data_IF_620836836444
#
_entry.id   IF_620836836444
#
_cell.length_a   1.000
_cell.length_b   1.000
_cell.length_c   1.000
_cell.angle_alpha   90.00
_cell.angle_beta   90.00
_cell.angle_gamma   90.00
#
_symmetry.space_group_name_H-M   'P 1'
#
loop_
_entity.id
_entity.type
_entity.pdbx_description
1 polymer ?
#
# COMPACT_ATOMS: atom_id res chain seq x y z
N UNK A 1 7.87 1.76 13.63
CA UNK A 1 7.79 2.79 12.50
C UNK A 1 9.36 3.36 12.28
N UNK A 2 9.26 4.01 13.12
CA UNK A 2 10.54 4.99 13.63
C UNK A 2 11.87 4.16 13.64
N UNK A 3 11.86 2.80 14.57
CA UNK A 3 12.66 1.76 14.61
C UNK A 3 12.89 1.04 13.53
N UNK A 4 11.91 0.93 12.78
CA UNK A 4 11.98 0.20 11.41
C UNK A 4 12.19 0.33 9.91
N UNK A 5 12.53 1.86 9.93
CA UNK A 5 13.13 2.52 8.50
C UNK A 5 14.13 2.80 8.90
N UNK A 6 14.82 1.78 8.08
CA UNK A 6 16.73 2.29 8.03
C UNK A 6 16.87 3.40 7.31
N UNK A 7 16.16 4.08 6.71
CA UNK A 7 16.69 5.46 6.07
C UNK A 7 16.38 6.30 7.58
N UNK A 8 15.43 5.83 8.13
CA UNK A 8 15.41 7.21 9.14
C UNK A 8 16.52 7.36 10.37
N UNK A 9 16.92 6.17 10.79
CA UNK A 9 18.10 6.16 11.09
C UNK A 9 19.65 6.35 11.00
N UNK A 10 19.59 6.68 9.79
CA UNK A 10 20.85 7.17 8.60
C UNK A 10 20.94 8.46 8.22
N UNK A 11 22.42 8.85 8.39
CA UNK A 11 22.44 10.56 7.88
C UNK A 11 21.83 11.33 8.45
N UNK A 12 21.60 12.24 8.23
CA UNK A 12 20.93 13.80 8.08
C UNK A 12 19.68 13.18 9.39
N UNK A 13 18.77 12.37 8.84
CA UNK A 13 18.02 11.90 9.37
C UNK A 13 17.96 11.16 11.21
N UNK A 14 18.46 10.95 11.31
CA UNK A 14 19.07 10.41 12.68
C UNK A 14 19.47 11.52 13.51
N UNK A 15 19.53 13.26 13.20
CA UNK A 15 19.22 13.90 14.14
C UNK A 15 18.42 14.64 14.39
N UNK A 16 16.88 13.77 13.68
CA UNK A 16 15.47 14.95 14.23
C UNK A 16 15.39 14.14 15.27
N UNK A 17 15.02 12.58 15.32
CA UNK A 17 14.71 12.61 16.82
C UNK A 17 15.60 12.87 18.29
N UNK A 18 16.61 12.87 17.82
CA UNK A 18 17.46 13.39 19.12
C UNK A 18 17.32 14.86 19.39
N UNK A 19 16.56 15.26 18.66
CA UNK A 19 16.01 17.01 18.76
C UNK A 19 14.47 17.29 18.86
N UNK A 20 13.74 16.12 19.24
CA UNK A 20 12.58 16.09 19.24
C UNK A 20 11.63 16.51 18.21
N UNK A 21 12.27 15.98 17.28
CA UNK A 21 11.69 16.91 15.56
C UNK A 21 11.02 15.25 14.97
N UNK A 22 9.73 15.59 14.96
CA UNK A 22 9.00 14.01 14.48
C UNK A 22 8.81 14.60 13.08
N UNK A 23 9.39 14.31 11.80
CA UNK A 23 9.42 14.90 10.12
C UNK A 23 8.22 14.52 9.69
N UNK A 24 7.74 13.41 10.00
CA UNK A 24 6.22 13.09 9.44
C UNK A 24 5.21 13.93 9.91
N UNK A 25 5.11 14.31 11.49
CA UNK A 25 4.65 15.44 11.85
C UNK A 25 4.62 16.85 11.19
N UNK A 26 5.62 17.13 10.88
CA UNK A 26 6.29 18.14 10.50
C UNK A 26 5.85 18.57 9.28
N UNK A 27 6.06 17.49 8.31
CA UNK A 27 5.68 17.55 6.90
C UNK A 27 3.87 17.54 6.73
N UNK A 28 3.19 17.02 7.42
CA UNK A 28 1.72 16.85 7.47
C UNK A 28 1.15 18.90 7.77
N UNK A 29 1.93 19.10 9.03
CA UNK A 29 1.46 20.54 9.33
C UNK A 29 1.98 21.22 8.26
N UNK A 30 2.85 20.76 7.77
CA UNK A 30 3.16 21.93 6.59
C UNK A 30 2.37 21.89 5.33
N UNK A 31 2.21 20.83 5.12
CA UNK A 31 0.55 20.89 4.10
C UNK A 31 -0.52 21.15 4.21
N UNK A 32 -0.90 20.84 5.66
CA UNK A 32 -1.97 21.09 6.04
C UNK A 32 -1.94 23.23 5.88
N UNK A 33 -1.19 23.67 6.20
CA UNK A 33 -0.94 25.20 6.64
C UNK A 33 -0.97 25.66 5.18
N UNK A 34 -0.80 25.47 4.40
CA UNK A 34 -0.95 25.33 3.20
C UNK A 34 -1.72 25.39 2.07
N UNK A 35 -2.80 24.29 3.26
CA UNK A 35 -4.34 23.74 2.44
C UNK A 35 -3.84 22.82 1.54
N UNK A 36 -2.87 21.84 1.63
CA UNK A 36 -2.51 20.72 0.85
C UNK A 36 -2.96 19.71 1.66
N UNK A 37 -3.20 18.56 1.22
CA UNK A 37 -4.24 17.61 1.67
C UNK A 37 -2.64 16.59 1.51
N UNK A 38 -2.16 15.45 2.69
CA UNK A 38 -1.13 14.68 2.97
C UNK A 38 -1.60 13.27 2.65
N UNK A 39 -1.28 12.92 1.93
CA UNK A 39 -1.55 11.09 2.21
C UNK A 39 -0.49 10.22 2.34
N UNK A 40 -0.88 9.03 3.05
CA UNK A 40 0.39 8.27 3.26
C UNK A 40 0.32 6.90 1.68
N UNK A 41 1.66 7.12 1.24
CA UNK A 41 1.62 5.91 0.22
C UNK A 41 2.53 5.18 0.92
N UNK A 42 1.37 3.49 0.81
CA UNK A 42 2.41 2.27 1.43
C UNK A 42 2.47 1.21 0.36
N UNK A 43 3.61 0.63 -0.06
CA UNK A 43 4.25 -0.42 -0.93
C UNK A 43 3.60 -1.69 0.29
N UNK A 44 2.70 -2.47 -0.95
CA UNK A 44 1.87 -3.38 -0.48
C UNK A 44 3.12 -4.76 -0.38
N UNK A 45 3.85 -4.44 -1.27
CA UNK A 45 4.81 -5.85 -1.95
C UNK A 45 5.82 -4.80 -2.23
N UNK A 46 7.15 -5.61 -1.38
CA UNK A 46 8.27 -4.76 -1.48
C UNK A 46 9.62 -6.38 -1.97
N UNK A 47 10.82 -5.93 -2.63
CA UNK A 47 12.18 -6.81 -2.29
C UNK A 47 12.62 -5.77 -1.10
N UNK A 48 12.87 -6.65 0.51
CA UNK A 48 13.68 -6.09 0.89
C UNK A 48 14.92 -6.53 1.10
N UNK A 49 16.14 -5.45 1.29
CA UNK A 49 17.33 -5.94 0.47
C UNK A 49 18.12 -5.96 1.88
N UNK A 50 17.21 -5.66 3.46
CA UNK A 50 17.49 -5.05 4.93
C UNK A 50 17.76 -6.11 5.37
N UNK A 51 19.09 -6.98 5.86
CA UNK A 51 19.02 -8.32 7.10
C UNK A 51 17.29 -8.31 7.67
N UNK A 52 16.99 -7.21 8.62
CA UNK A 52 15.58 -7.07 9.60
C UNK A 52 14.18 -7.51 8.94
N UNK A 53 14.22 -7.13 7.30
CA UNK A 53 12.76 -7.36 6.40
C UNK A 53 12.81 -8.85 6.08
N UNK A 54 14.46 -9.17 6.02
CA UNK A 54 14.44 -11.09 5.35
C UNK A 54 14.04 -11.60 6.72
N UNK A 55 14.35 -11.42 7.96
CA UNK A 55 14.09 -12.21 8.97
C UNK A 55 12.50 -12.43 9.00
N UNK A 56 12.10 -11.21 8.86
CA UNK A 56 10.73 -11.55 8.66
C UNK A 56 10.32 -12.94 7.51
N UNK A 57 10.57 -12.32 6.46
CA UNK A 57 10.27 -13.62 5.53
C UNK A 57 10.81 -14.88 5.37
N UNK A 58 11.68 -15.18 6.13
CA UNK A 58 12.51 -16.36 6.68
C UNK A 58 11.73 -17.07 7.82
N UNK A 59 11.07 -15.98 8.69
CA UNK A 59 10.27 -16.79 9.82
C UNK A 59 8.83 -17.09 9.23
N UNK A 60 8.19 -16.30 8.42
CA UNK A 60 7.17 -16.71 7.61
C UNK A 60 7.21 -16.47 6.22
N UNK A 61 7.69 -17.96 5.83
CA UNK A 61 7.87 -18.57 4.60
C UNK A 61 6.66 -19.16 3.89
N UNK A 62 5.53 -19.09 4.43
CA UNK A 62 3.96 -18.80 4.10
C UNK A 62 3.62 -17.83 3.61
N UNK A 63 3.64 -16.89 4.30
CA UNK A 63 3.75 -15.36 3.67
C UNK A 63 4.03 -15.02 2.39
N UNK A 64 4.84 -15.75 1.75
CA UNK A 64 5.90 -15.92 0.61
C UNK A 64 5.44 -16.01 -0.66
N UNK A 65 5.78 -15.48 -1.64
CA UNK A 65 5.58 -15.96 -3.31
C UNK A 65 6.95 -15.84 -3.82
N UNK A 66 7.52 -17.34 -4.07
CA UNK A 66 8.38 -17.93 -4.81
C UNK A 66 8.13 -16.96 -6.65
N UNK A 67 9.22 -15.64 -6.38
CA UNK A 67 9.41 -15.45 -7.98
C UNK A 67 10.53 -15.52 -8.34
N UNK A 68 10.97 -14.92 -9.20
CA UNK A 68 12.46 -14.45 -9.66
C UNK A 68 13.03 -13.42 -8.43
N UNK A 69 12.60 -12.97 -7.83
CA UNK A 69 13.40 -12.23 -6.88
C UNK A 69 13.85 -13.36 -5.81
N UNK A 70 15.03 -13.07 -5.59
CA UNK A 70 15.65 -14.26 -4.53
C UNK A 70 15.25 -14.30 -3.29
N UNK A 71 14.50 -12.86 -2.67
CA UNK A 71 14.25 -12.75 -1.49
C UNK A 71 12.05 -12.94 -1.47
N UNK A 72 12.09 -13.20 -2.54
CA UNK A 72 10.32 -13.63 -2.63
C UNK A 72 9.33 -11.99 -2.55
N UNK A 73 8.51 -12.70 -2.96
CA UNK A 73 7.48 -11.17 -2.62
C UNK A 73 6.68 -12.12 -1.93
N UNK A 74 5.56 -10.62 -0.98
CA UNK A 74 4.55 -10.96 0.17
C UNK A 74 3.27 -11.35 -0.74
N UNK A 75 2.89 -12.30 -0.03
CA UNK A 75 1.42 -12.97 -0.73
C UNK A 75 0.06 -12.68 0.20
N UNK A 76 -0.46 -12.06 -0.56
CA UNK A 76 -1.68 -11.50 -0.07
C UNK A 76 -2.58 -12.40 0.06
N UNK A 77 -2.65 -13.56 -0.63
CA UNK A 77 -3.41 -14.63 -0.27
C UNK A 77 -3.27 -14.99 1.44
N UNK A 78 -2.46 -15.23 1.65
CA UNK A 78 -2.38 -15.16 3.94
C UNK A 78 -2.79 -13.92 4.07
N UNK A 79 -3.67 -14.77 4.86
CA UNK A 79 -4.94 -13.61 6.20
C UNK A 79 -3.82 -13.63 6.96
N UNK A 80 -2.81 -14.00 7.62
CA UNK A 80 -2.37 -13.73 8.48
C UNK A 80 -1.34 -12.26 8.41
N UNK A 81 -0.75 -12.27 7.18
CA UNK A 81 -0.13 -11.35 6.49
C UNK A 81 -0.59 -10.00 5.91
N UNK A 82 -2.21 -10.50 5.54
CA UNK A 82 -3.06 -9.38 5.63
C UNK A 82 -3.39 -8.84 6.90
N UNK A 83 -4.01 -9.53 8.21
CA UNK A 83 -3.73 -8.74 9.59
C UNK A 83 -2.85 -8.14 9.71
N UNK A 84 -1.70 -8.31 9.95
CA UNK A 84 -0.19 -8.03 9.70
C UNK A 84 -0.22 -6.71 9.29
N UNK A 85 -0.41 -6.31 8.05
CA UNK A 85 -0.43 -5.62 7.09
C UNK A 85 -1.32 -4.48 7.49
N UNK A 86 -2.39 -4.91 7.55
CA UNK A 86 -3.48 -3.53 8.22
C UNK A 86 -3.46 -3.28 9.44
N UNK A 87 -3.04 -4.45 10.92
CA UNK A 87 -2.81 -3.43 11.84
C UNK A 87 -1.60 -2.34 11.84
N UNK A 88 -0.30 -2.59 11.04
CA UNK A 88 0.74 -1.73 10.53
C UNK A 88 0.40 -0.18 10.27
N UNK A 89 -0.45 -0.78 9.11
CA UNK A 89 -0.87 0.52 8.24
C UNK A 89 -2.21 1.01 8.97
N UNK A 90 -2.93 0.72 10.12
CA UNK A 90 -4.07 1.27 10.81
C UNK A 90 -3.43 2.06 12.37
N UNK A 91 -2.37 1.54 12.69
CA UNK A 91 -1.42 2.03 13.67
C UNK A 91 -0.71 3.53 12.83
N UNK A 92 -0.19 3.45 11.89
CA UNK A 92 0.48 4.71 10.89
C UNK A 92 -0.91 5.67 10.98
N UNK A 93 -1.84 5.35 10.48
CA UNK A 93 -2.80 6.34 10.33
C UNK A 93 -3.74 6.47 11.37
N UNK A 94 -3.87 5.94 12.88
CA UNK A 94 -4.45 6.42 13.86
C UNK A 94 -3.09 7.72 14.67
N UNK A 95 -1.59 6.95 14.60
CA UNK A 95 -0.66 8.14 14.92
C UNK A 95 -0.66 9.49 14.12
N UNK A 96 -0.56 9.35 13.09
CA UNK A 96 -0.24 10.68 11.78
C UNK A 96 -2.24 11.03 11.60
N UNK A 97 -1.82 12.30 11.37
CA UNK A 97 -2.98 13.40 10.76
C UNK A 97 -3.38 13.18 9.08
N UNK A 98 -2.31 11.96 8.87
CA UNK A 98 -2.63 12.28 7.03
C UNK A 98 -4.51 11.74 6.84
N UNK A 99 -4.70 12.52 5.70
CA UNK A 99 -6.22 12.80 4.95
C UNK A 99 -6.45 11.53 4.09
N UNK A 100 -5.32 10.57 3.61
CA UNK A 100 -5.78 9.49 3.25
C UNK A 100 -4.58 8.28 3.37
N UNK A 101 -5.11 7.40 2.89
CA UNK A 101 -3.91 6.51 2.25
C UNK A 101 -4.29 6.28 0.70
N UNK A 102 -2.95 5.84 0.10
CA UNK A 102 -2.81 4.87 -0.97
C UNK A 102 -2.25 4.25 -0.94
N UNK A 103 -2.41 2.65 -1.11
CA UNK A 103 -1.98 1.28 -1.25
C UNK A 103 -1.47 1.15 -2.48
N UNK A 104 0.07 0.70 -2.54
CA UNK A 104 0.88 0.49 -4.17
C UNK A 104 0.69 -0.23 -4.23
N UNK A 105 0.36 -1.17 -4.89
CA UNK A 105 0.52 -2.50 -5.55
C UNK A 105 1.40 -2.54 -6.57
N UNK A 106 1.38 -1.51 -7.95
CA UNK A 106 2.48 -1.49 -8.70
C UNK A 106 3.93 -1.61 -8.45
N UNK A 107 4.26 -1.35 -7.54
CA UNK A 107 5.70 -1.24 -7.27
C UNK A 107 6.93 -2.68 -7.69
N UNK A 108 6.43 -3.76 -6.88
CA UNK A 108 6.15 -5.36 -7.22
C UNK A 108 5.14 -6.15 -7.54
N UNK A 109 5.39 -6.64 -8.06
CA UNK A 109 4.10 -7.47 -8.49
C UNK A 109 4.88 -8.68 -8.37
N UNK A 110 3.93 -10.56 -8.66
CA UNK A 110 2.80 -10.21 -7.89
C UNK A 110 2.55 -10.00 -6.49
N UNK A 111 1.41 -10.08 -6.09
CA UNK A 111 1.22 -10.01 -4.52
C UNK A 111 0.06 -11.16 -4.34
N UNK A 112 -0.24 -11.65 -5.34
CA UNK A 112 -0.94 -13.08 -5.10
C UNK A 112 -0.26 -14.31 -6.23
N UNK A 113 -0.43 -15.85 -5.76
CA UNK A 113 -0.42 -17.09 -6.34
C UNK A 113 0.15 -16.73 -7.72
N UNK A 114 1.54 -16.63 -8.29
CA UNK A 114 2.06 -16.46 -9.75
C UNK A 114 0.92 -17.88 -10.64
N UNK A 115 0.39 -17.50 -11.63
CA UNK A 115 -0.40 -17.76 -12.86
C UNK A 115 -1.92 -18.21 -12.21
N UNK A 116 -2.06 -17.85 -10.97
CA UNK A 116 -3.76 -18.08 -10.29
C UNK A 116 -3.90 -16.25 -9.72
N UNK A 117 -3.90 -15.25 -9.97
CA UNK A 117 -3.85 -13.96 -9.72
C UNK A 117 -5.29 -13.92 -9.54
N UNK A 118 -6.16 -13.93 -11.03
CA UNK A 118 -7.74 -13.78 -10.56
C UNK A 118 -8.67 -14.71 -9.50
N UNK A 119 -8.00 -15.76 -9.86
CA UNK A 119 -8.63 -16.67 -8.54
C UNK A 119 -8.72 -16.63 -7.42
N UNK A 120 -7.51 -15.95 -7.30
CA UNK A 120 -6.88 -15.49 -5.69
C UNK A 120 -7.67 -13.56 -5.34
N UNK A 121 -8.13 -13.23 -5.89
CA UNK A 121 -8.61 -11.38 -6.06
C UNK A 121 -9.33 -11.36 -4.92
N UNK A 122 -10.42 -12.32 -4.67
CA UNK A 122 -11.11 -11.69 -3.25
C UNK A 122 -10.21 -11.56 -2.49
N UNK A 123 -9.37 -11.97 -2.32
CA UNK A 123 -8.04 -12.06 -1.10
C UNK A 123 -7.61 -10.58 -1.14
N UNK A 124 -7.54 -9.80 -2.19
CA UNK A 124 -7.10 -8.29 -2.07
C UNK A 124 -8.49 -7.41 -1.94
N UNK A 125 -9.36 -8.09 -2.38
CA UNK A 125 -10.91 -6.76 -2.75
C UNK A 125 -11.23 -7.13 -1.01
N UNK A 126 -10.79 -8.02 -0.14
CA UNK A 126 -11.20 -8.30 1.49
C UNK A 126 -10.22 -7.78 2.01
N UNK A 127 -8.81 -7.35 2.02
CA UNK A 127 -7.88 -6.83 2.10
C UNK A 127 -8.16 -5.31 2.37
N UNK A 128 -8.73 -4.48 0.88
CA UNK A 128 -9.45 -3.13 0.88
C UNK A 128 -10.39 -3.22 1.35
N UNK A 129 -11.32 -4.24 1.62
CA UNK A 129 -12.93 -3.83 2.77
C UNK A 129 -12.31 -3.47 3.65
N UNK A 130 -11.45 -4.60 4.30
CA UNK A 130 -11.31 -4.56 5.87
C UNK A 130 -10.64 -2.75 6.06
N UNK A 131 -9.07 -2.56 5.20
CA UNK A 131 -8.79 -1.08 5.17
C UNK A 131 -9.86 -0.27 5.41
N UNK A 132 -10.90 -0.07 4.11
CA UNK A 132 -11.67 0.94 4.17
C UNK A 132 -12.37 1.09 5.51
N UNK A 133 -12.88 -0.06 5.95
CA UNK A 133 -13.96 -0.20 7.10
C UNK A 133 -12.86 0.73 8.30
N UNK A 134 -11.24 -0.18 8.65
CA UNK A 134 -10.87 0.46 9.41
C UNK A 134 -10.54 2.12 9.59
N UNK A 135 -10.13 2.56 8.15
CA UNK A 135 -9.96 4.03 8.56
C UNK A 135 -11.22 4.58 8.31
N UNK A 136 -12.32 4.15 8.22
CA UNK A 136 -13.73 4.47 8.46
C UNK A 136 -14.32 4.56 10.13
N UNK A 137 -13.19 3.89 10.98
CA UNK A 137 -13.06 3.73 12.35
C UNK A 137 -12.62 5.04 12.98
N UNK A 138 -11.67 5.96 12.49
CA UNK A 138 -11.01 6.72 12.58
C UNK A 138 -12.04 8.25 13.10
N UNK A 139 -11.47 9.17 13.50
CA UNK A 139 -12.23 9.86 14.49
C UNK A 139 -12.46 11.49 13.57
N UNK A 140 -12.12 11.22 11.80
CA UNK A 140 -11.87 11.80 10.88
C UNK A 140 -11.74 11.08 9.75
N UNK A 141 -12.26 12.42 8.29
CA UNK A 141 -12.13 11.57 7.51
C UNK A 141 -11.29 10.71 6.51
N UNK A 142 -10.78 9.95 6.13
CA UNK A 142 -9.52 9.35 5.78
C UNK A 142 -9.92 8.58 4.11
N UNK A 143 -9.40 9.16 3.52
CA UNK A 143 -9.34 8.63 2.14
C UNK A 143 -8.67 7.58 1.70
N UNK A 144 -9.45 6.36 1.03
CA UNK A 144 -8.60 4.90 1.14
C UNK A 144 -8.22 5.38 -1.01
N UNK A 145 -7.04 4.81 -1.37
CA UNK A 145 -6.86 4.70 -2.96
C UNK A 145 -5.83 3.73 -3.01
N UNK A 146 -5.94 3.18 -4.41
CA UNK A 146 -4.79 2.18 -4.79
C UNK A 146 -4.18 2.60 -5.78
N UNK A 147 -3.15 2.38 -5.90
CA UNK A 147 -2.03 2.49 -7.05
C UNK A 147 -2.08 0.72 -8.02
N UNK A 148 -2.55 1.28 -9.17
CA UNK A 148 -2.80 0.00 -10.05
C UNK A 148 -2.31 0.10 -11.12
N UNK A 149 -2.06 -1.28 -11.94
CA UNK A 149 -1.59 -1.07 -13.36
C UNK A 149 -2.32 0.10 -14.44
N UNK A 150 -2.68 0.06 -15.35
CA UNK A 150 -2.52 1.06 -16.07
C UNK A 150 -4.50 1.06 -16.64
N UNK A 151 -4.41 -0.46 -16.89
CA UNK A 151 -5.87 -0.67 -17.57
C UNK A 151 -6.54 -1.84 -16.79
N UNK A 152 -7.61 -2.08 -17.17
CA UNK A 152 -8.78 -2.92 -16.24
C UNK A 152 -7.93 -4.33 -16.69
N UNK A 153 -8.02 -4.76 -17.99
CA UNK A 153 -6.68 -6.11 -18.66
C UNK A 153 -5.52 -6.44 -17.84
N UNK A 154 -4.63 -5.29 -17.35
CA UNK A 154 -3.69 -5.36 -16.51
C UNK A 154 -3.85 -5.65 -15.16
N UNK A 155 -5.13 -5.01 -14.60
CA UNK A 155 -5.46 -5.08 -13.29
C UNK A 155 -6.19 -6.38 -13.15
N UNK A 156 -6.63 -6.85 -13.95
CA UNK A 156 -7.41 -8.68 -13.96
C UNK A 156 -6.23 -9.54 -14.01
N UNK A 157 -5.22 -9.28 -14.40
CA UNK A 157 -4.39 -9.90 -14.94
C UNK A 157 -2.97 -10.16 -13.47
N UNK A 158 -3.64 -9.04 -13.06
CA UNK A 158 -2.67 -8.87 -11.80
C UNK A 158 -3.53 -9.74 -10.43
N UNK A 159 -4.89 -9.41 -10.58
CA UNK A 159 -5.68 -10.22 -9.32
C UNK A 159 -6.55 -8.68 -8.93
N UNK A 160 -6.93 -7.60 -9.17
CA UNK A 160 -7.20 -6.37 -8.90
C UNK A 160 -8.77 -6.67 -9.78
N UNK A 161 -9.75 -6.32 -8.68
CA UNK A 161 -10.97 -6.36 -9.39
C UNK A 161 -11.14 -4.86 -8.88
N UNK A 162 -10.73 -3.88 -9.98
CA UNK A 162 -11.06 -2.60 -9.17
C UNK A 162 -12.64 -2.08 -9.57
N UNK A 163 -13.08 -2.55 -10.94
CA UNK A 163 -14.58 -2.61 -10.54
C UNK A 163 -15.24 -2.73 -10.19
N UNK A 164 -15.29 -3.93 -9.33
CA UNK A 164 -15.98 -4.48 -8.01
C UNK A 164 -15.61 -3.32 -6.89
N UNK A 165 -14.30 -2.89 -6.83
CA UNK A 165 -14.18 -2.04 -5.88
C UNK A 165 -14.89 -0.49 -5.99
N UNK A 166 -14.76 0.03 -7.22
CA UNK A 166 -15.36 1.23 -7.53
C UNK A 166 -17.11 1.14 -7.51
N UNK A 167 -17.72 0.26 -7.67
CA UNK A 167 -19.02 -0.10 -7.46
C UNK A 167 -19.58 -0.56 -5.98
N UNK A 168 -18.80 -0.69 -5.56
CA UNK A 168 -19.28 -0.98 -3.81
C UNK A 168 -17.80 -0.01 -3.54
N UNK A 169 -17.53 0.64 -3.46
CA UNK A 169 -16.75 1.93 -2.57
C UNK A 169 -16.04 1.88 -1.87
N UNK A 170 -15.13 0.85 -2.49
CA UNK A 170 -14.25 -0.02 -1.34
C UNK A 170 -12.85 0.65 -1.14
N UNK A 171 -12.94 1.66 -2.51
CA UNK A 171 -11.54 2.89 -3.02
C UNK A 171 -12.27 3.95 -3.21
N UNK A 172 -11.84 5.26 -2.53
CA UNK A 172 -12.10 6.10 -2.66
C UNK A 172 -11.24 7.37 -4.69
N UNK A 173 -10.45 6.48 -4.45
CA UNK A 173 -9.70 7.36 -5.51
C UNK A 173 -8.50 6.01 -6.08
N UNK A 174 -7.92 5.99 -7.78
CA UNK A 174 -7.47 4.92 -7.91
C UNK A 174 -6.25 5.72 -8.88
N UNK A 175 -4.99 5.55 -8.63
CA UNK A 175 -3.85 6.02 -9.10
C UNK A 175 -3.29 5.06 -10.18
N UNK A 176 -3.67 5.21 -11.75
CA UNK A 176 -3.10 4.29 -12.90
C UNK A 176 -1.50 4.35 -13.02
N UNK A 177 -0.86 3.85 -12.90
CA UNK A 177 0.25 4.03 -12.98
C UNK A 177 1.00 2.60 -14.45
N UNK A 178 2.00 3.29 -14.74
CA UNK A 178 2.80 2.25 -15.98
C UNK A 178 4.16 1.98 -15.62
N UNK A 179 4.67 1.31 -15.77
CA UNK A 179 6.60 0.93 -15.86
C UNK A 179 6.94 1.75 -17.30
N UNK A 180 5.87 1.93 -18.30
CA UNK A 180 5.64 2.62 -19.41
C UNK A 180 5.96 4.35 -19.68
N UNK A 181 6.46 4.80 -20.26
CA UNK A 181 6.58 6.36 -20.79
C UNK A 181 4.84 6.62 -21.24
N UNK A 182 4.11 5.61 -21.75
CA UNK A 182 2.73 5.86 -22.23
C UNK A 182 1.87 5.00 -21.71
N UNK A 183 1.26 5.74 -20.36
CA UNK A 183 0.25 4.76 -19.69
C UNK A 183 -1.16 4.99 -20.28
N UNK A 184 -1.70 3.80 -20.82
CA UNK A 184 -3.13 3.69 -21.22
C UNK A 184 -4.33 3.79 -20.57
N UNK A 185 -4.88 5.19 -20.57
CA UNK A 185 -5.43 5.83 -19.51
C UNK A 185 -6.95 5.76 -19.63
N UNK A 186 -7.48 5.02 -20.79
CA UNK A 186 -8.66 5.17 -20.85
C UNK A 186 -9.81 4.35 -20.53
N UNK A 187 -9.50 4.03 -19.37
CA UNK A 187 -10.42 2.76 -18.42
C UNK A 187 -10.67 4.44 -17.19
N UNK A 188 -9.80 5.16 -16.93
CA UNK A 188 -10.37 6.02 -15.77
C UNK A 188 -11.48 6.76 -16.51
N UNK A 189 -12.02 6.84 -17.70
CA UNK A 189 -13.14 7.38 -18.23
C UNK A 189 -14.43 6.58 -17.50
N UNK A 190 -14.21 4.73 -17.76
CA UNK A 190 -15.18 4.41 -17.08
C UNK A 190 -15.37 4.14 -15.79
N UNK A 191 -15.04 4.58 -14.71
CA UNK A 191 -15.01 4.70 -13.19
C UNK A 191 -15.39 6.02 -12.80
N UNK A 192 -15.35 7.00 -13.66
CA UNK A 192 -16.32 7.92 -13.57
C UNK A 192 -17.82 8.63 -13.71
N UNK A 193 -18.28 7.23 -14.21
CA UNK A 193 -19.60 7.00 -14.79
C UNK A 193 -20.41 5.91 -13.65
#
# INVERSE_FOLDING_TARGET
FEQECPCYNAGIYKKFPDKGINIMERIIDECHKRGIKAYCHHRISEVELTSDRNELKQNHKDWVIKTWWQEGLWNLASKELQEFKLNYVTKIMTKYSFDGICIDFLRHLPCLPVGKQWEYRECVTEFMTKLKSNMSNLNRQVAVGAKLPENIEACHKDGFDVEKWAKNNIVDFVVGGSRTVNPDIDWYIILSL
#
